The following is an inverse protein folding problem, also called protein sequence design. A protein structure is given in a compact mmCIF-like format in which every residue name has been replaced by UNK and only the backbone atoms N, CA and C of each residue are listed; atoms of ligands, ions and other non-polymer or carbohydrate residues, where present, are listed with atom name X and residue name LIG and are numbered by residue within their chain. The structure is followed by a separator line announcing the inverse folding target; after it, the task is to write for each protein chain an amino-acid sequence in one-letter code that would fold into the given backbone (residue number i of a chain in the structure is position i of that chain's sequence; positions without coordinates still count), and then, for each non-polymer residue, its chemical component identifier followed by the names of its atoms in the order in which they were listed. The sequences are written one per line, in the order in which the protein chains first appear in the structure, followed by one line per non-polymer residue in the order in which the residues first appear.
data_IF_491460810392
#
_entry.id   IF_491460810392
#
_cell.length_a   1.000
_cell.length_b   1.000
_cell.length_c   1.000
_cell.angle_alpha   90.00
_cell.angle_beta   90.00
_cell.angle_gamma   90.00
#
_symmetry.space_group_name_H-M   'P 1'
#
loop_
_entity.id
_entity.type
_entity.pdbx_description
1 polymer ?
#
# COMPACT_ATOMS: atom_id res chain seq x y z
N UNK A 1 6.71 -23.65 -4.14
CA UNK A 1 6.97 -22.45 -4.48
C UNK A 1 8.24 -21.24 -4.89
N UNK A 2 8.16 -20.79 -5.71
CA UNK A 2 9.77 -19.72 -5.51
C UNK A 2 8.48 -18.69 -6.19
N UNK A 3 8.59 -17.48 -5.41
CA UNK A 3 8.44 -15.89 -5.60
C UNK A 3 9.45 -15.36 -5.64
N UNK A 4 9.01 -14.22 -6.68
CA UNK A 4 10.11 -13.52 -6.83
C UNK A 4 9.39 -12.08 -6.68
N UNK A 5 10.26 -11.10 -5.74
CA UNK A 5 10.04 -9.98 -5.53
C UNK A 5 11.07 -9.06 -5.50
N UNK A 6 11.61 -8.00 -6.62
CA UNK A 6 12.71 -7.12 -6.76
C UNK A 6 12.96 -6.36 -5.57
N UNK A 7 11.65 -5.60 -5.46
CA UNK A 7 12.03 -4.31 -4.49
C UNK A 7 10.60 -4.42 -3.42
N UNK A 8 11.03 -3.34 -2.26
CA UNK A 8 10.52 -3.25 -1.23
C UNK A 8 8.60 -2.75 -1.62
N UNK A 9 8.23 -2.39 -2.29
CA UNK A 9 7.23 -2.24 -3.11
C UNK A 9 7.10 -3.69 -3.42
N UNK A 10 6.91 -4.10 -4.53
CA UNK A 10 6.59 -5.59 -4.92
C UNK A 10 6.58 -6.25 -3.94
N UNK A 11 7.33 -6.43 -2.88
CA UNK A 11 7.87 -7.29 -1.25
C UNK A 11 6.08 -7.22 -0.76
N UNK A 12 5.88 -5.55 -0.48
CA UNK A 12 4.61 -5.25 0.20
C UNK A 12 3.30 -5.79 -0.77
N UNK A 13 3.25 -5.48 -1.83
CA UNK A 13 2.21 -6.02 -3.36
C UNK A 13 2.32 -7.46 -2.49
N UNK A 14 3.07 -8.57 -2.71
CA UNK A 14 2.91 -9.97 -2.31
C UNK A 14 2.62 -10.10 -0.84
N UNK A 15 2.50 -9.42 -0.12
CA UNK A 15 1.75 -9.51 1.19
C UNK A 15 0.10 -10.19 1.09
N UNK A 16 -0.44 -9.53 -0.02
CA UNK A 16 -2.07 -10.29 -0.50
C UNK A 16 -1.80 -11.54 -0.42
N UNK A 17 -0.86 -11.80 -1.23
CA UNK A 17 -1.07 -13.14 -1.55
C UNK A 17 -0.02 -14.40 -0.73
N UNK A 18 0.63 -14.28 -0.08
CA UNK A 18 1.00 -14.50 1.23
C UNK A 18 0.00 -14.95 2.08
N UNK A 19 -1.05 -13.68 2.90
CA UNK A 19 -1.32 -13.91 3.67
C UNK A 19 -2.26 -15.09 3.48
N UNK A 20 -3.00 -14.84 1.86
CA UNK A 20 -3.94 -16.40 1.55
C UNK A 20 -2.66 -17.92 1.63
N UNK A 21 -1.58 -17.75 1.14
CA UNK A 21 -0.86 -19.10 1.35
C UNK A 21 -0.38 -19.53 2.92
N UNK A 22 -0.05 -18.37 3.69
CA UNK A 22 0.09 -18.58 5.14
C UNK A 22 -1.23 -19.19 6.75
N UNK A 23 -2.29 -18.93 5.76
CA UNK A 23 -3.21 -18.25 6.64
C UNK A 23 -3.32 -17.26 7.91
N UNK A 24 -2.59 -15.93 7.70
CA UNK A 24 -2.14 -15.32 8.69
C UNK A 24 -3.71 -14.30 9.39
N UNK A 25 -4.79 -14.69 8.85
CA UNK A 25 -6.26 -14.12 9.56
C UNK A 25 -6.12 -15.25 11.24
N UNK A 26 -5.34 -16.15 11.10
CA UNK A 26 -5.50 -16.69 12.86
C UNK A 26 -4.26 -16.52 13.94
N UNK A 27 -3.26 -15.84 13.39
CA UNK A 27 -2.52 -14.84 13.92
C UNK A 27 -2.23 -13.84 14.14
N UNK A 28 -2.83 -12.86 14.24
CA UNK A 28 -3.11 -11.47 14.89
C UNK A 28 -4.14 -11.23 15.54
N UNK A 29 -4.98 -12.56 15.59
CA UNK A 29 -5.87 -12.22 16.90
C UNK A 29 -5.35 -13.26 18.14
N UNK A 30 -4.37 -14.05 18.01
CA UNK A 30 -3.69 -14.49 19.48
C UNK A 30 -2.79 -13.63 19.76
N UNK A 31 -1.42 -12.67 19.31
CA UNK A 31 -0.45 -12.28 19.31
C UNK A 31 -0.93 -10.70 20.46
N UNK A 32 -2.03 -10.36 20.19
CA UNK A 32 -2.98 -9.53 20.41
C UNK A 32 -3.78 -9.46 21.75
N UNK A 33 -4.16 -11.02 21.91
CA UNK A 33 -4.66 -11.56 22.74
C UNK A 33 -3.96 -12.15 24.24
N UNK A 34 -2.65 -13.00 23.86
CA UNK A 34 -1.58 -13.24 24.79
C UNK A 34 -1.08 -12.01 25.22
N UNK A 35 -0.53 -11.13 24.33
CA UNK A 35 0.45 -9.66 25.05
C UNK A 35 -0.62 -9.13 26.19
N UNK A 36 -1.75 -9.01 26.21
CA UNK A 36 -2.78 -8.40 27.10
C UNK A 36 -2.91 -9.22 28.48
N UNK A 37 -2.72 -10.79 28.36
CA UNK A 37 -2.82 -11.86 29.79
C UNK A 37 -1.61 -11.81 30.05
N UNK A 38 -0.34 -11.06 30.46
CA UNK A 38 0.59 -11.16 30.51
C UNK A 38 1.07 -9.76 31.88
N UNK A 39 0.75 -8.85 32.09
CA UNK A 39 0.59 -7.65 32.68
C UNK A 39 -0.54 -7.52 33.32
N UNK A 40 -1.61 -8.69 34.05
CA UNK A 40 -2.46 -8.19 34.87
C UNK A 40 -3.07 -9.03 35.58
N UNK A 41 -1.87 -10.03 36.09
CA UNK A 41 -2.21 -10.77 37.54
C UNK A 41 -1.14 -10.81 38.30
N UNK A 42 -1.15 -9.62 39.24
CA UNK A 42 -1.48 -9.35 40.66
C UNK A 42 -2.86 -8.46 41.24
N UNK A 43 -3.04 -9.29 42.75
CA UNK A 43 -4.41 -7.96 43.45
C UNK A 43 -5.50 -8.61 42.66
N UNK A 44 -6.47 -9.50 44.18
CA UNK A 44 -7.50 -9.66 44.71
C UNK A 44 -8.59 -10.71 44.11
N UNK A 45 -9.12 -10.94 45.60
CA UNK A 45 -10.32 -12.00 45.14
C UNK A 45 -11.63 -11.92 45.12
N UNK A 46 -12.49 -12.81 45.03
CA UNK A 46 -13.66 -12.70 44.60
C UNK A 46 -14.97 -12.03 45.64
N UNK A 47 -16.01 -11.70 45.37
CA UNK A 47 -17.19 -11.37 45.71
C UNK A 47 -18.53 -11.29 44.60
N UNK A 48 -19.37 -12.19 44.65
CA UNK A 48 -20.69 -12.59 43.67
C UNK A 48 -21.72 -11.76 43.35
N UNK A 49 -21.68 -11.75 42.16
CA UNK A 49 -23.30 -11.53 41.48
C UNK A 49 -24.04 -10.27 41.95
N UNK A 50 -24.37 -9.71 40.45
CA UNK A 50 -26.04 -9.15 40.57
C UNK A 50 -26.19 -8.81 38.68
N UNK A 51 -27.38 -9.45 38.25
CA UNK A 51 -27.55 -9.09 37.25
C UNK A 51 -28.27 -7.60 36.54
N UNK A 52 -28.00 -7.20 36.02
CA UNK A 52 -29.06 -6.17 34.96
C UNK A 52 -28.98 -6.22 33.88
N UNK A 53 -29.36 -6.43 32.46
CA UNK A 53 -29.62 -6.28 31.31
C UNK A 53 -30.04 -4.47 31.07
N UNK A 54 -29.31 -4.07 30.20
CA UNK A 54 -30.28 -3.06 28.77
C UNK A 54 -29.49 -3.21 28.02
N UNK A 55 -30.34 -3.86 27.41
CA UNK A 55 -30.44 -3.56 25.59
C UNK A 55 -30.22 -2.28 24.81
N UNK A 56 -29.69 -1.85 24.14
CA UNK A 56 -29.52 -0.86 22.93
C UNK A 56 -28.93 -1.41 21.37
N UNK A 57 -29.48 -1.19 20.47
CA UNK A 57 -29.55 -1.71 19.12
C UNK A 57 -27.79 -1.75 18.08
N UNK A 58 -27.81 -3.08 18.06
CA UNK A 58 -26.37 -3.18 17.19
C UNK A 58 -27.11 -2.59 15.71
N UNK A 59 -25.69 -1.79 15.12
CA UNK A 59 -26.30 -1.08 13.94
C UNK A 59 -25.34 -2.46 12.83
N UNK A 60 -25.95 -2.05 12.07
CA UNK A 60 -25.96 -3.09 10.65
C UNK A 60 -24.20 -3.61 10.12
N UNK A 61 -23.83 -4.70 10.54
CA UNK A 61 -22.66 -5.14 9.60
C UNK A 61 -23.54 -5.01 8.43
N UNK A 62 -22.43 -4.04 7.30
CA UNK A 62 -22.72 -4.77 5.59
C UNK A 62 -21.99 -5.74 5.17
N UNK A 63 -22.62 -6.76 4.64
CA UNK A 63 -22.40 -7.77 3.90
C UNK A 63 -20.95 -7.76 3.06
N UNK A 64 -19.61 -7.89 4.32
CA UNK A 64 -18.76 -8.55 3.21
C UNK A 64 -19.02 -9.32 2.12
N UNK A 65 -18.60 -9.72 1.01
CA UNK A 65 -18.32 -11.04 0.55
C UNK A 65 -17.96 -11.75 1.09
N UNK A 66 -18.27 -13.04 1.32
CA UNK A 66 -17.69 -14.31 1.87
C UNK A 66 -16.74 -14.71 1.10
N UNK A 67 -15.49 -14.09 2.09
CA UNK A 67 -13.90 -14.85 1.34
C UNK A 67 -14.19 -16.14 1.15
N UNK A 68 -13.54 -16.94 0.35
CA UNK A 68 -13.64 -18.34 -0.52
C UNK A 68 -12.84 -18.77 0.60
N UNK A 69 -13.77 -19.59 1.65
CA UNK A 69 -12.56 -21.13 2.07
C UNK A 69 -11.95 -22.21 1.44
N UNK A 70 -11.02 -21.59 1.22
CA UNK A 70 -9.85 -22.49 0.57
C UNK A 70 -8.92 -22.82 1.70
N UNK A 71 -8.57 -24.54 1.85
CA UNK A 71 -7.80 -25.06 3.22
C UNK A 71 -6.10 -24.65 2.86
N UNK A 72 -5.93 -23.77 3.36
CA UNK A 72 -4.45 -23.94 3.50
C UNK A 72 -3.13 -24.91 2.92
N UNK A 73 -2.51 -24.67 2.55
CA UNK A 73 -1.19 -25.55 2.21
C UNK A 73 -0.54 -25.77 3.41
N UNK A 74 -0.78 -26.36 4.25
CA UNK A 74 0.50 -26.20 5.27
C UNK A 74 1.51 -27.14 5.00
N UNK A 75 1.53 -27.56 4.07
CA UNK A 75 3.52 -28.45 3.54
C UNK A 75 4.19 -27.58 2.63
N UNK A 76 3.26 -26.59 2.14
CA UNK A 76 3.85 -25.79 0.97
C UNK A 76 5.07 -24.82 1.43
N UNK A 77 6.38 -25.42 0.89
CA UNK A 77 7.56 -24.26 0.65
C UNK A 77 7.87 -23.19 -0.11
N UNK A 78 7.84 -22.33 0.57
CA UNK A 78 8.19 -20.99 -0.41
C UNK A 78 9.60 -20.31 -0.11
N UNK A 79 10.20 -20.63 -1.45
CA UNK A 79 11.26 -19.93 -1.65
C UNK A 79 11.05 -18.27 -2.15
N UNK A 80 11.29 -17.25 -1.19
CA UNK A 80 10.74 -15.82 -1.83
C UNK A 80 12.49 -15.22 -1.81
N UNK A 81 12.58 -14.46 -3.02
CA UNK A 81 13.70 -13.95 -3.69
C UNK A 81 13.82 -12.53 -3.68
N UNK A 82 14.81 -11.75 -3.57
CA UNK A 82 15.01 -10.17 -3.90
C UNK A 82 16.14 -9.53 -4.06
N UNK A 83 16.15 -8.95 -4.87
CA UNK A 83 17.54 -7.75 -5.59
C UNK A 83 18.13 -7.07 -4.82
N UNK A 84 17.07 -6.25 -4.46
CA UNK A 84 17.59 -4.70 -3.44
C UNK A 84 17.89 -5.17 -2.16
N UNK A 85 18.68 -5.07 -1.20
CA UNK A 85 18.28 -4.67 0.21
C UNK A 85 16.96 -4.47 1.08
N UNK A 86 16.86 -3.65 0.62
CA UNK A 86 15.42 -2.77 1.10
C UNK A 86 14.34 -3.74 1.07
N UNK A 87 14.42 -4.17 -0.11
CA UNK A 87 13.29 -5.44 -0.42
C UNK A 87 13.76 -6.90 0.36
N UNK A 88 14.90 -7.39 0.47
CA UNK A 88 15.33 -8.43 1.24
C UNK A 88 15.07 -8.54 2.75
N UNK A 89 15.55 -7.15 3.26
CA UNK A 89 15.08 -6.75 5.07
C UNK A 89 13.91 -6.50 5.29
N UNK A 90 12.77 -6.08 4.80
CA UNK A 90 11.74 -5.94 4.74
C UNK A 90 11.03 -7.63 4.22
N UNK A 91 11.42 -7.98 3.78
CA UNK A 91 10.61 -9.74 3.12
C UNK A 91 11.39 -10.66 4.57
N UNK A 92 12.73 -10.42 4.76
CA UNK A 92 12.93 -11.38 5.91
C UNK A 92 12.55 -10.97 7.52
N UNK A 93 12.03 -9.81 7.57
CA UNK A 93 11.32 -8.78 8.98
C UNK A 93 9.85 -9.58 9.04
N UNK A 94 8.99 -9.44 7.67
CA UNK A 94 7.82 -9.83 7.31
C UNK A 94 7.73 -11.18 8.00
N UNK A 95 8.34 -12.06 7.13
CA UNK A 95 8.22 -13.37 7.13
C UNK A 95 8.92 -14.29 8.19
N UNK A 96 10.10 -13.85 8.95
CA UNK A 96 10.82 -14.29 10.12
C UNK A 96 9.81 -15.43 11.08
N UNK A 97 8.96 -15.40 11.18
CA UNK A 97 8.08 -16.07 12.17
C UNK A 97 7.74 -17.47 11.18
N UNK A 98 7.78 -17.55 9.75
CA UNK A 98 7.09 -18.55 9.33
C UNK A 98 8.32 -19.85 8.35
N UNK A 99 8.47 -20.71 9.49
CA UNK A 99 9.47 -21.80 9.16
C UNK A 99 9.16 -22.22 7.62
N UNK A 100 8.19 -22.33 6.95
CA UNK A 100 7.74 -22.64 5.67
C UNK A 100 8.77 -21.76 4.68
N UNK A 101 8.96 -20.45 5.01
CA UNK A 101 9.40 -19.25 4.05
C UNK A 101 10.77 -18.72 4.25
N UNK A 102 11.59 -19.37 2.73
CA UNK A 102 13.05 -18.90 2.96
C UNK A 102 13.04 -17.78 2.38
N UNK A 103 13.88 -16.95 3.00
CA UNK A 103 14.17 -15.80 2.17
C UNK A 103 15.19 -15.38 2.05
N UNK A 104 16.12 -15.19 0.84
CA UNK A 104 17.18 -15.13 -0.36
C UNK A 104 17.29 -14.03 -1.34
N UNK A 105 18.49 -13.66 -1.78
CA UNK A 105 18.48 -12.94 -2.60
C UNK A 105 18.80 -13.95 -3.85
N UNK A 106 18.11 -13.26 -4.98
CA UNK A 106 18.33 -13.64 -6.20
C UNK A 106 19.64 -13.64 -7.27
N UNK A 107 20.57 -14.41 -7.27
CA UNK A 107 21.93 -14.52 -8.28
C UNK A 107 21.38 -14.08 -9.63
N UNK A 108 22.78 -13.51 -9.65
CA UNK A 108 22.66 -13.03 -11.37
C UNK A 108 22.59 -14.02 -12.04
N UNK A 109 21.61 -14.13 -13.53
CA UNK A 109 21.91 -15.40 -14.42
C UNK A 109 22.11 -16.28 -14.46
N UNK A 110 23.91 -16.03 -14.61
CA UNK A 110 24.39 -17.26 -14.72
C UNK A 110 24.98 -18.06 -13.90
N UNK A 111 24.73 -17.63 -12.25
CA UNK A 111 24.58 -18.63 -11.26
C UNK A 111 22.97 -19.54 -10.81
N UNK A 112 22.20 -19.03 -11.43
CA UNK A 112 21.03 -20.01 -11.08
C UNK A 112 21.16 -21.25 -11.17
N UNK A 113 21.58 -22.01 -12.55
CA UNK A 113 21.31 -23.21 -11.87
C UNK A 113 22.25 -23.62 -10.99
N UNK A 114 23.71 -23.02 -10.36
CA UNK A 114 23.92 -23.75 -9.29
C UNK A 114 22.96 -23.66 -7.92
N UNK A 115 22.03 -22.40 -7.84
CA UNK A 115 20.89 -22.41 -7.02
C UNK A 115 19.74 -22.79 -7.34
N UNK A 116 19.32 -23.31 -8.70
CA UNK A 116 18.70 -24.20 -8.64
C UNK A 116 19.13 -25.82 -8.16
N UNK A 117 20.19 -25.91 -8.17
CA UNK A 117 21.05 -27.20 -7.40
C UNK A 117 20.79 -27.40 -6.37
N UNK A 118 21.13 -26.43 -5.25
CA UNK A 118 20.88 -26.18 -4.04
C UNK A 118 19.41 -26.30 -3.45
N UNK A 119 18.70 -26.41 -4.10
CA UNK A 119 17.05 -25.47 -3.36
C UNK A 119 16.01 -26.72 -4.19
N UNK A 120 16.45 -27.17 -5.34
CA UNK A 120 15.06 -27.77 -6.20
C UNK A 120 15.51 -29.17 -6.66
N UNK A 121 16.80 -29.28 -6.18
CA UNK A 121 17.66 -30.96 -6.55
C UNK A 121 18.10 -31.42 -5.62
N UNK A 122 18.08 -32.24 -5.29
CA UNK A 122 18.56 -33.40 -4.27
C UNK A 122 18.90 -34.57 -4.57
N UNK A 123 19.87 -34.96 -4.17
CA UNK A 123 20.21 -36.55 -4.88
C UNK A 123 19.95 -37.72 -5.30
N UNK A 124 18.74 -37.74 -4.24
CA UNK A 124 17.53 -38.56 -4.27
C UNK A 124 15.92 -38.65 -4.93
N UNK A 125 15.66 -37.25 -4.87
CA UNK A 125 14.65 -36.38 -5.18
C UNK A 125 15.06 -35.59 -6.22
N UNK A 126 13.75 -34.98 -7.13
CA UNK A 126 13.64 -33.64 -8.06
C UNK A 126 13.07 -33.19 -6.84
N UNK A 127 13.37 -31.92 -6.15
CA UNK A 127 12.06 -31.03 -5.34
C UNK A 127 10.85 -30.15 -6.38
N UNK A 128 10.07 -30.90 -6.61
CA UNK A 128 9.48 -30.16 -7.52
C UNK A 128 9.31 -28.80 -7.67
N UNK A 129 9.34 -27.68 -8.03
CA UNK A 129 9.27 -26.35 -8.48
C UNK A 129 7.47 -26.22 -8.53
N UNK A 130 6.81 -26.33 -7.89
CA UNK A 130 5.52 -26.68 -8.90
C UNK A 130 5.16 -25.21 -9.50
N UNK A 131 5.45 -23.92 -9.23
CA UNK A 131 5.38 -22.90 -9.29
C UNK A 131 6.26 -21.46 -9.28
N UNK A 132 6.45 -21.16 -10.13
CA UNK A 132 7.53 -19.74 -10.47
C UNK A 132 6.38 -18.39 -10.21
N UNK A 133 6.51 -17.50 -8.80
CA UNK A 133 5.67 -16.21 -9.72
C UNK A 133 6.69 -15.08 -9.50
N UNK A 134 7.04 -14.15 -10.60
CA UNK A 134 7.58 -13.15 -10.61
C UNK A 134 6.59 -11.54 -10.61
N UNK A 135 7.45 -11.19 -9.46
CA UNK A 135 6.34 -9.05 -9.90
C UNK A 135 7.07 -8.74 -10.64
N UNK A 136 5.41 -7.65 -11.15
CA UNK A 136 5.77 -6.50 -12.43
C UNK A 136 6.48 -6.79 -13.33
N UNK A 137 8.08 -6.20 -13.61
CA UNK A 137 8.80 -5.95 -14.89
C UNK A 137 10.03 -6.89 -15.40
N UNK A 138 10.13 -8.15 -13.88
CA UNK A 138 11.55 -8.91 -13.66
C UNK A 138 11.61 -9.76 -15.07
N UNK A 139 11.60 -9.42 -16.22
CA UNK A 139 11.58 -10.37 -17.09
C UNK A 139 13.09 -11.15 -17.30
N UNK A 140 13.44 -11.71 -16.97
CA UNK A 140 14.87 -12.63 -16.66
C UNK A 140 14.54 -13.77 -17.04
N UNK A 141 15.15 -13.85 -18.44
CA UNK A 141 14.90 -15.18 -19.52
C UNK A 141 15.63 -16.19 -18.86
N UNK A 142 16.54 -16.35 -18.21
CA UNK A 142 17.13 -17.44 -17.39
C UNK A 142 16.78 -18.11 -15.90
N UNK A 143 15.77 -17.00 -15.82
CA UNK A 143 14.63 -17.26 -14.22
C UNK A 143 13.53 -18.11 -15.01
N UNK A 144 12.93 -17.78 -16.40
CA UNK A 144 12.10 -18.22 -16.34
C UNK A 144 12.22 -19.53 -17.41
N UNK A 145 13.45 -19.55 -18.19
CA UNK A 145 13.84 -20.91 -18.59
C UNK A 145 14.31 -21.85 -17.96
N UNK A 146 14.68 -21.62 -16.48
CA UNK A 146 15.02 -22.87 -15.34
C UNK A 146 13.90 -23.11 -14.56
N UNK A 147 12.91 -22.16 -14.31
CA UNK A 147 11.42 -23.18 -13.95
C UNK A 147 10.72 -23.90 -15.13
N UNK A 148 11.35 -23.67 -16.41
CA UNK A 148 10.69 -24.54 -17.29
C UNK A 148 11.52 -26.04 -17.79
N UNK A 149 12.95 -25.61 -17.28
CA UNK A 149 13.40 -26.97 -17.06
C UNK A 149 12.90 -27.79 -15.82
N UNK A 150 12.67 -27.33 -14.98
CA UNK A 150 12.08 -27.93 -13.40
C UNK A 150 10.67 -28.58 -13.74
N UNK A 151 10.07 -28.62 -15.14
CA UNK A 151 8.53 -27.97 -15.29
C UNK A 151 7.62 -27.84 -14.41
N UNK A 152 7.94 -26.38 -14.00
CA UNK A 152 6.96 -25.56 -13.01
C UNK A 152 6.15 -24.77 -13.90
N UNK A 153 4.79 -24.22 -13.67
CA UNK A 153 4.32 -23.05 -14.21
C UNK A 153 5.46 -22.12 -13.82
N UNK A 154 4.46 -21.21 -14.51
CA UNK A 154 5.09 -19.56 -14.59
C UNK A 154 4.46 -18.67 -14.71
N UNK A 155 4.68 -17.35 -13.72
CA UNK A 155 2.88 -16.63 -13.11
C UNK A 155 3.70 -15.21 -13.31
N UNK A 156 3.44 -13.92 -14.55
CA UNK A 156 3.73 -13.16 -14.24
C UNK A 156 2.53 -12.03 -13.34
N UNK A 157 3.28 -11.83 -12.20
CA UNK A 157 2.14 -10.72 -11.49
C UNK A 157 2.29 -9.07 -11.31
N UNK A 158 1.29 -8.53 -11.07
CA UNK A 158 0.78 -7.12 -11.18
C UNK A 158 2.04 -6.63 -12.10
N UNK A 159 2.26 -7.37 -13.38
CA UNK A 159 2.98 -7.06 -14.77
C UNK A 159 1.89 -5.64 -15.20
N UNK A 160 3.24 -4.74 -15.25
CA UNK A 160 3.07 -3.69 -15.87
C UNK A 160 4.23 -2.83 -16.45
N UNK A 161 3.86 -1.90 -18.03
CA UNK A 161 4.71 -1.67 -18.90
C UNK A 161 4.19 -0.03 -19.40
N UNK A 162 5.23 0.43 -18.35
CA UNK A 162 5.12 2.43 -18.40
C UNK A 162 4.99 2.81 -20.15
N UNK A 163 4.33 3.70 -19.87
CA UNK A 163 4.13 4.54 -21.35
C UNK A 163 5.57 5.24 -21.71
N UNK A 164 6.53 5.29 -21.05
CA UNK A 164 7.58 5.24 -21.44
C UNK A 164 8.79 4.57 -21.68
N UNK A 165 8.23 3.41 -21.18
CA UNK A 165 9.28 2.59 -21.85
C UNK A 165 8.74 1.88 -23.15
N UNK A 166 7.53 1.63 -22.81
CA UNK A 166 7.05 0.72 -23.60
C UNK A 166 7.62 0.48 -25.75
N UNK A 167 7.80 2.16 -25.61
CA UNK A 167 8.58 1.97 -27.26
C UNK A 167 10.10 1.28 -26.82
N UNK A 168 10.82 1.24 -26.33
CA UNK A 168 11.73 0.48 -26.52
C UNK A 168 11.35 -0.71 -26.09
N UNK A 169 10.48 -1.42 -25.47
CA UNK A 169 9.86 -2.98 -25.31
C UNK A 169 9.40 -3.41 -26.73
N UNK A 170 8.79 -2.65 -27.65
CA UNK A 170 8.00 -2.90 -29.05
C UNK A 170 9.45 -2.68 -29.69
N UNK A 171 10.41 -1.99 -30.13
CA UNK A 171 12.00 -2.20 -30.49
C UNK A 171 12.56 -3.39 -30.46
N UNK A 172 12.48 -4.24 -29.20
CA UNK A 172 13.33 -5.76 -29.04
C UNK A 172 12.19 -6.64 -28.75
N UNK A 173 10.81 -6.23 -29.79
CA UNK A 173 9.72 -7.61 -29.10
C UNK A 173 9.94 -8.82 -29.63
N UNK A 174 10.99 -9.26 -30.28
CA UNK A 174 11.43 -10.49 -30.56
C UNK A 174 11.92 -11.00 -30.12
N UNK A 175 12.78 -9.95 -28.80
CA UNK A 175 13.54 -10.59 -27.87
C UNK A 175 12.35 -11.53 -26.39
N UNK A 176 11.49 -10.20 -26.79
CA UNK A 176 10.22 -9.91 -25.30
C UNK A 176 9.76 -11.70 -25.46
N UNK A 177 8.97 -11.79 -26.89
CA UNK A 177 8.58 -12.93 -27.42
C UNK A 177 8.97 -13.90 -27.31
N UNK A 178 10.49 -14.13 -27.10
CA UNK A 178 10.98 -15.32 -26.26
C UNK A 178 10.45 -15.51 -24.85
N UNK A 179 11.22 -14.08 -24.02
CA UNK A 179 11.04 -14.76 -22.68
C UNK A 179 8.68 -14.57 -22.43
N UNK A 180 8.26 -14.29 -23.40
CA UNK A 180 6.98 -14.38 -23.22
C UNK A 180 6.33 -15.85 -23.27
N UNK A 181 7.00 -16.68 -24.17
CA UNK A 181 7.21 -17.35 -25.10
C UNK A 181 7.03 -19.05 -23.11
N UNK A 182 7.91 -18.37 -22.40
CA UNK A 182 8.16 -19.26 -21.16
C UNK A 182 7.21 -18.36 -20.32
N UNK A 183 6.31 -17.79 -20.35
CA UNK A 183 5.56 -17.12 -19.23
C UNK A 183 4.45 -17.85 -19.47
N UNK A 184 3.18 -18.97 -17.97
CA UNK A 184 2.31 -19.53 -18.59
C UNK A 184 1.26 -18.46 -18.82
N UNK A 185 1.18 -17.85 -17.58
CA UNK A 185 -0.30 -17.12 -17.34
C UNK A 185 0.34 -15.72 -16.98
N UNK A 186 -0.28 -14.54 -16.96
CA UNK A 186 0.21 -13.09 -17.05
C UNK A 186 -1.35 -12.18 -16.05
N UNK A 187 -0.65 -11.45 -15.21
CA UNK A 187 -1.90 -10.98 -14.42
C UNK A 187 -0.64 -9.48 -14.33
N UNK A 188 -2.15 -8.66 -15.54
CA UNK A 188 -1.66 -7.19 -15.39
C UNK A 188 -2.63 -6.53 -14.99
N UNK A 189 -2.14 -5.39 -14.26
CA UNK A 189 -2.40 -4.44 -13.17
C UNK A 189 -3.43 -3.21 -14.14
N UNK A 190 -3.81 -3.16 -15.30
CA UNK A 190 -4.81 -2.54 -16.37
C UNK A 190 -5.17 -3.11 -17.71
N UNK A 191 -6.21 -2.90 -18.18
CA UNK A 191 -6.61 -3.16 -20.00
C UNK A 191 -5.63 -2.74 -20.52
N UNK A 192 -5.16 -1.69 -20.56
CA UNK A 192 -4.55 -0.65 -20.77
C UNK A 192 -2.73 -1.61 -21.15
N UNK A 193 -2.16 -2.26 -19.51
CA UNK A 193 -0.89 -3.06 -19.08
C UNK A 193 -1.01 -4.15 -20.54
N UNK A 194 -2.58 -4.99 -19.78
CA UNK A 194 -2.77 -6.39 -21.00
C UNK A 194 -2.46 -5.79 -22.69
N UNK A 195 -2.75 -5.11 -22.99
CA UNK A 195 -2.45 -4.43 -24.64
C UNK A 195 -1.12 -4.47 -24.68
N UNK A 196 -0.67 -3.44 -23.80
CA UNK A 196 0.67 -3.72 -24.13
C UNK A 196 1.22 -4.85 -24.30
N UNK A 197 1.42 -5.45 -23.11
CA UNK A 197 1.77 -7.37 -23.42
C UNK A 197 1.66 -7.80 -24.11
N UNK A 198 0.12 -7.87 -24.50
CA UNK A 198 0.00 -8.94 -26.07
C UNK A 198 0.76 -8.48 -26.96
N UNK A 199 1.03 -7.14 -27.37
CA UNK A 199 2.00 -6.42 -28.59
C UNK A 199 3.19 -7.15 -28.74
N UNK A 200 3.80 -7.48 -27.47
CA UNK A 200 4.68 -8.06 -26.94
C UNK A 200 4.98 -9.50 -27.05
N UNK A 201 3.67 -10.25 -27.30
CA UNK A 201 3.53 -11.39 -27.07
C UNK A 201 3.61 -12.32 -25.91
N UNK A 202 3.05 -11.71 -24.88
CA UNK A 202 2.40 -12.84 -23.82
C UNK A 202 1.15 -13.09 -24.52
N UNK A 203 0.28 -14.31 -23.65
CA UNK A 203 -0.48 -15.03 -23.76
C UNK A 203 -1.02 -15.35 -22.62
N UNK A 204 -2.38 -15.78 -22.57
CA UNK A 204 -3.31 -16.29 -20.75
C UNK A 204 -3.27 -14.43 -20.20
N UNK A 205 -3.79 -14.07 -20.81
CA UNK A 205 -3.06 -12.43 -19.71
C UNK A 205 -4.66 -12.15 -19.52
N UNK A 206 -4.73 -11.62 -17.98
CA UNK A 206 -5.94 -11.28 -17.25
C UNK A 206 -5.26 -9.99 -16.33
N UNK A 207 -6.54 -8.90 -16.80
CA UNK A 207 -6.33 -7.48 -15.93
C UNK A 207 -7.23 -7.71 -14.94
N UNK A 208 -6.25 -7.62 -13.36
CA UNK A 208 -6.33 -7.72 -12.23
C UNK A 208 -6.73 -6.74 -11.35
N UNK A 209 -6.26 -5.53 -11.43
CA UNK A 209 -6.57 -4.49 -10.74
C UNK A 209 -4.58 -4.17 -10.02
N UNK A 210 -4.75 -3.60 -9.60
CA UNK A 210 -2.85 -3.25 -8.71
C UNK A 210 -3.12 -3.98 -7.52
N UNK A 211 -1.93 -4.95 -7.34
CA UNK A 211 -2.23 -5.79 -5.79
C UNK A 211 -2.06 -4.74 -5.05
N UNK A 212 -1.13 -3.26 -5.06
CA UNK A 212 -0.95 -2.50 -3.45
C UNK A 212 -1.84 -1.78 -3.13
N UNK A 213 -3.28 -1.85 -3.40
CA UNK A 213 -4.40 -1.67 -3.52
C UNK A 213 -5.46 -2.64 -1.72
N UNK A 214 -4.35 -3.45 -1.82
CA UNK A 214 -5.08 -4.75 -1.12
C UNK A 214 -4.23 -4.92 0.03
N UNK A 215 -3.26 -4.04 0.33
CA UNK A 215 -2.57 -4.00 1.49
C UNK A 215 -3.14 -3.04 2.51
N UNK A 216 -4.18 -3.09 3.62
CA UNK A 216 -4.64 -2.31 4.36
C UNK A 216 -3.06 -1.54 4.59
N UNK A 217 -3.43 0.35 5.11
CA UNK A 217 -2.52 0.78 5.73
C UNK A 217 -3.13 0.50 7.28
N UNK A 218 -1.70 0.54 7.71
CA UNK A 218 -1.52 0.07 9.32
C UNK A 218 -1.85 0.98 10.09
N UNK A 219 -2.74 1.14 11.34
CA UNK A 219 -2.27 2.59 12.35
C UNK A 219 -1.38 1.83 13.42
N UNK A 220 -0.42 2.55 13.23
CA UNK A 220 0.70 2.46 14.72
C UNK A 220 0.55 3.03 16.03
N UNK A 221 -0.34 4.11 15.71
CA UNK A 221 -0.64 4.55 16.78
C UNK A 221 -1.86 5.87 16.83
N UNK A 222 -2.81 5.79 17.98
CA UNK A 222 -3.95 6.07 18.20
C UNK A 222 -4.09 7.98 18.22
N UNK A 223 -4.39 9.33 17.44
CA UNK A 223 -4.64 9.76 17.73
C UNK A 223 -5.97 10.16 18.52
N UNK A 224 -6.29 11.26 19.40
CA UNK A 224 -7.66 12.04 19.41
C UNK A 224 -7.62 13.49 17.90
N UNK A 225 -8.87 12.54 17.59
CA UNK A 225 -9.46 13.91 16.22
C UNK A 225 -9.74 14.89 16.98
N UNK A 226 -9.30 15.88 16.69
CA UNK A 226 -10.02 17.38 17.25
C UNK A 226 -11.20 17.73 16.87
N UNK A 227 -12.00 18.77 17.78
CA UNK A 227 -13.23 19.00 17.59
C UNK A 227 -13.45 19.68 16.53
N UNK A 228 -13.91 19.32 15.00
CA UNK A 228 -13.57 20.19 14.39
C UNK A 228 -13.54 19.67 13.10
N UNK A 229 -13.40 20.20 11.69
CA UNK A 229 -13.00 19.78 10.54
C UNK A 229 -11.42 19.79 10.46
N UNK A 230 -10.83 18.08 10.36
CA UNK A 230 -9.58 18.31 10.05
C UNK A 230 -9.43 18.06 8.62
N UNK A 231 -8.21 19.13 8.22
CA UNK A 231 -7.76 18.69 6.78
C UNK A 231 -6.04 18.26 7.15
N UNK A 232 -5.98 17.54 6.20
CA UNK A 232 -4.40 17.44 6.15
C UNK A 232 -3.94 17.16 4.80
N UNK A 233 -2.76 18.30 4.95
CA UNK A 233 -1.32 18.20 3.83
C UNK A 233 -1.03 17.02 4.17
N UNK A 234 -1.15 16.01 2.83
CA UNK A 234 -0.15 14.68 3.06
C UNK A 234 1.24 14.83 2.35
N UNK A 235 1.96 14.16 2.36
CA UNK A 235 3.51 14.65 1.99
C UNK A 235 3.59 15.26 0.97
N UNK A 236 3.74 16.56 1.17
CA UNK A 236 3.95 18.00 0.55
C UNK A 236 5.36 18.11 0.10
N UNK A 237 5.55 18.46 -0.90
CA UNK A 237 6.54 19.57 -1.62
C UNK A 237 6.96 20.49 -1.46
N UNK A 238 7.93 20.68 -1.91
CA UNK A 238 8.45 21.84 -2.18
C UNK A 238 7.55 23.07 -2.98
N UNK A 239 7.21 24.16 -2.14
CA UNK A 239 6.28 25.28 -2.92
C UNK A 239 4.37 24.87 -2.45
N UNK A 240 4.39 24.18 -2.01
CA UNK A 240 2.74 23.33 -2.27
C UNK A 240 2.27 23.26 -0.59
N UNK A 241 3.19 23.65 0.17
CA UNK A 241 2.96 24.18 1.71
C UNK A 241 2.70 25.21 1.83
N UNK A 242 3.37 26.58 1.18
CA UNK A 242 2.91 27.75 0.87
C UNK A 242 1.49 28.24 0.22
N UNK A 243 1.47 27.35 -1.14
CA UNK A 243 0.13 27.12 -1.83
C UNK A 243 -1.16 26.95 -0.79
N UNK A 244 -0.77 25.80 0.15
CA UNK A 244 -1.50 25.25 1.02
C UNK A 244 -2.15 26.00 1.91
N UNK A 245 -1.21 26.90 2.64
CA UNK A 245 -1.22 27.41 3.49
C UNK A 245 -2.08 28.88 3.13
N UNK A 246 -1.64 29.67 2.06
CA UNK A 246 -2.36 30.61 1.58
C UNK A 246 -3.53 30.45 1.12
N UNK A 247 -3.89 29.36 0.63
CA UNK A 247 -5.56 28.56 -0.07
C UNK A 247 -6.29 28.64 0.65
N UNK A 248 -5.83 28.38 2.79
CA UNK A 248 -6.50 27.96 3.70
C UNK A 248 -7.34 29.34 4.19
N UNK A 249 -6.09 30.61 3.96
CA UNK A 249 -6.02 31.26 4.68
C UNK A 249 -6.85 32.72 4.14
N UNK A 250 -7.19 32.24 2.48
CA UNK A 250 -8.21 33.39 1.92
C UNK A 250 -9.46 32.68 1.69
N UNK A 251 -9.61 30.69 2.03
CA UNK A 251 -10.78 30.33 2.32
C UNK A 251 -11.25 30.28 3.52
N UNK A 252 -10.78 30.58 4.69
CA UNK A 252 -11.41 30.65 5.67
C UNK A 252 -10.72 31.51 6.65
N UNK A 253 -10.01 32.71 6.39
CA UNK A 253 -9.72 33.77 7.50
C UNK A 253 -8.73 33.76 8.03
N UNK A 254 -7.74 34.24 8.69
CA UNK A 254 -6.50 33.73 10.02
C UNK A 254 -7.63 33.63 11.68
N UNK A 255 -8.46 34.27 11.55
CA UNK A 255 -9.72 33.82 12.70
C UNK A 255 -9.67 32.61 12.84
N UNK A 256 -10.14 31.65 11.95
CA UNK A 256 -10.48 30.49 11.94
C UNK A 256 -9.34 29.12 12.65
N UNK A 257 -8.11 30.21 12.30
CA UNK A 257 -7.04 29.24 13.48
C UNK A 257 -7.11 29.46 14.56
N UNK A 258 -7.52 30.68 14.85
CA UNK A 258 -7.13 30.95 16.10
C UNK A 258 -8.32 30.27 17.34
N UNK A 259 -7.72 30.21 18.66
CA UNK A 259 -8.53 29.46 19.53
C UNK A 259 -9.87 28.89 19.87
N UNK A 260 -10.77 29.90 18.80
CA UNK A 260 -12.25 29.76 18.73
C UNK A 260 -12.63 28.84 17.41
N UNK A 261 -11.51 28.62 16.50
CA UNK A 261 -12.09 27.94 15.14
C UNK A 261 -12.00 26.37 15.20
N UNK A 262 -12.82 25.93 14.31
CA UNK A 262 -13.29 24.55 14.09
C UNK A 262 -12.81 24.29 13.10
N UNK A 263 -11.42 24.71 12.41
CA UNK A 263 -10.84 24.50 11.33
C UNK A 263 -9.78 23.72 11.60
N UNK A 264 -8.89 22.86 11.22
CA UNK A 264 -7.87 22.47 11.76
C UNK A 264 -7.00 21.99 10.20
N UNK A 265 -5.42 22.33 10.48
CA UNK A 265 -4.73 22.14 9.33
C UNK A 265 -3.32 21.19 10.05
N UNK A 266 -3.70 19.99 9.72
CA UNK A 266 -1.90 19.00 9.85
C UNK A 266 -0.94 18.91 8.58
N UNK A 267 0.28 19.51 8.74
CA UNK A 267 0.60 19.27 7.33
C UNK A 267 2.01 18.24 7.49
N UNK A 268 1.86 17.31 6.94
CA UNK A 268 3.07 16.36 6.70
C UNK A 268 4.13 16.63 5.63
N UNK A 269 5.13 17.49 5.89
CA UNK A 269 6.25 17.23 4.34
C UNK A 269 6.59 15.53 4.22
N UNK A 270 7.26 15.36 3.22
CA UNK A 270 7.69 14.41 2.69
C UNK A 270 8.81 13.93 2.86
N UNK A 271 9.62 14.93 3.33
CA UNK A 271 10.97 14.95 3.34
C UNK A 271 11.62 15.90 4.87
N UNK A 272 12.34 14.48 5.54
CA UNK A 272 12.34 15.13 7.43
C UNK A 272 13.63 16.13 7.00
N UNK A 273 13.86 16.37 6.33
CA UNK A 273 15.05 17.22 5.64
C UNK A 273 14.64 18.71 5.43
N UNK A 274 13.31 19.41 5.92
CA UNK A 274 12.34 20.25 5.15
C UNK A 274 11.49 20.65 6.77
N UNK A 275 11.34 19.91 7.33
CA UNK A 275 10.79 19.67 8.65
C UNK A 275 11.15 21.56 9.13
N UNK A 276 12.02 21.74 9.60
CA UNK A 276 12.65 23.02 9.63
C UNK A 276 11.99 24.45 9.03
N UNK A 277 12.09 23.94 7.55
CA UNK A 277 12.18 24.70 6.58
C UNK A 277 10.29 25.35 6.21
N UNK A 278 9.47 24.56 6.50
CA UNK A 278 8.19 24.54 6.86
C UNK A 278 8.02 24.96 8.29
N UNK A 279 8.08 24.77 8.93
CA UNK A 279 8.15 25.59 10.31
C UNK A 279 8.56 26.87 10.45
N UNK A 280 9.50 27.42 9.72
CA UNK A 280 9.90 28.87 9.43
C UNK A 280 8.59 29.66 8.46
N UNK A 281 8.19 28.43 7.02
CA UNK A 281 7.26 29.28 6.39
C UNK A 281 6.24 29.91 7.29
N UNK A 282 5.92 28.60 8.29
CA UNK A 282 4.42 29.05 9.16
C UNK A 282 4.91 29.99 9.80
N UNK A 283 5.89 30.01 10.81
CA UNK A 283 5.94 31.51 11.67
C UNK A 283 6.33 32.92 10.98
N UNK A 284 6.74 32.52 9.37
CA UNK A 284 6.75 33.88 8.80
C UNK A 284 5.24 34.36 8.12
N UNK A 285 4.18 33.40 8.07
CA UNK A 285 2.92 33.94 7.73
C UNK A 285 2.14 34.82 9.15
N UNK A 286 2.85 34.56 10.43
CA UNK A 286 2.07 35.00 11.71
C UNK A 286 1.44 33.93 12.35
N UNK A 287 1.18 32.75 12.23
CA UNK A 287 0.53 31.65 12.50
C UNK A 287 0.79 30.80 13.87
N UNK A 288 -0.01 30.70 14.86
CA UNK A 288 0.44 30.03 16.03
C UNK A 288 0.11 28.35 15.36
N UNK A 289 1.54 27.59 15.87
CA UNK A 289 1.14 26.06 15.20
C UNK A 289 2.27 25.45 16.32
N UNK A 290 1.78 23.85 16.45
CA UNK A 290 2.35 23.21 16.80
C UNK A 290 3.36 21.67 16.16
N UNK A 291 4.76 21.41 16.71
CA UNK A 291 5.55 19.99 16.51
C UNK A 291 4.78 19.20 16.98
N UNK A 292 4.77 17.94 16.32
CA UNK A 292 4.28 16.76 17.06
C UNK A 292 5.55 16.19 17.58
N UNK A 293 6.81 16.25 17.43
CA UNK A 293 8.31 16.23 17.68
C UNK A 293 8.09 16.58 19.33
N UNK A 294 7.70 18.00 19.63
CA UNK A 294 7.55 18.62 20.68
C UNK A 294 7.15 18.05 22.30
N UNK A 295 6.26 16.84 21.75
CA UNK A 295 5.69 15.58 22.71
C UNK A 295 4.52 16.89 23.09
N UNK A 296 3.57 17.24 22.57
CA UNK A 296 2.38 17.99 23.23
C UNK A 296 1.44 16.74 23.76
N UNK A 297 0.87 17.07 24.62
CA UNK A 297 0.15 15.47 25.66
C UNK A 297 -1.09 15.42 24.94
N UNK A 298 -1.63 16.10 23.85
CA UNK A 298 -2.80 16.05 22.84
C UNK A 298 -2.42 17.00 21.59
N UNK A 299 -2.20 16.12 20.61
CA UNK A 299 -2.05 16.68 19.05
C UNK A 299 -3.36 17.67 18.98
N UNK A 300 -3.09 18.92 18.32
CA UNK A 300 -3.65 19.81 18.14
C UNK A 300 -4.19 20.63 19.48
N UNK A 301 -2.76 21.57 20.03
CA UNK A 301 -2.82 22.18 20.66
C UNK A 301 -3.13 23.72 20.20
N UNK A 302 -3.05 23.69 18.88
CA UNK A 302 -2.80 24.94 17.77
C UNK A 302 -3.55 24.27 16.47
N UNK A 303 -4.23 25.25 16.05
CA UNK A 303 -4.82 24.59 14.91
C UNK A 303 -4.00 24.40 13.57
N UNK A 304 -3.25 24.91 13.71
CA UNK A 304 -1.95 24.17 12.74
C UNK A 304 -1.00 23.26 13.42
N UNK A 305 -0.81 21.90 12.91
CA UNK A 305 -0.27 21.06 13.75
C UNK A 305 1.13 20.19 12.32
N UNK A 306 2.16 21.11 12.74
CA UNK A 306 3.51 20.30 11.81
C UNK A 306 3.92 19.19 12.12
N UNK A 307 3.69 18.09 11.16
CA UNK A 307 4.02 16.48 12.10
C UNK A 307 5.61 16.81 11.24
N UNK A 308 6.26 16.51 12.02
CA UNK A 308 7.68 16.89 11.31
C UNK A 308 8.46 15.40 12.33
N UNK A 309 7.41 14.02 12.07
CA UNK A 309 8.04 12.72 12.59
C UNK A 309 7.99 11.44 11.49
N UNK A 310 8.77 11.08 10.70
CA UNK A 310 8.39 9.88 10.31
C UNK A 310 7.21 8.45 10.83
N UNK A 311 6.69 8.23 9.62
CA UNK A 311 6.04 7.26 9.98
C UNK A 311 4.59 7.06 10.53
N UNK A 312 3.85 9.05 10.65
CA UNK A 312 2.79 9.31 11.00
C UNK A 312 1.39 9.30 9.82
N UNK A 313 2.05 8.93 8.87
CA UNK A 313 0.62 9.37 7.98
C UNK A 313 -0.50 8.63 8.18
N UNK A 314 -0.39 7.63 7.90
CA UNK A 314 -1.61 6.63 8.24
C UNK A 314 -2.23 6.56 9.61
N UNK A 315 -1.68 6.89 10.89
CA UNK A 315 -2.36 7.43 11.64
C UNK A 315 -3.07 8.77 11.51
N UNK A 316 -2.22 10.20 10.86
CA UNK A 316 -3.49 11.01 10.45
C UNK A 316 -4.18 10.64 9.24
N UNK A 317 -4.55 10.09 8.52
CA UNK A 317 -5.31 10.04 7.89
C UNK A 317 -6.02 9.48 8.35
N UNK A 318 -6.27 8.44 9.41
CA UNK A 318 -7.22 7.56 10.03
C UNK A 318 -8.47 8.89 10.45
N UNK A 319 -7.50 10.12 10.95
CA UNK A 319 -8.53 11.31 12.16
C UNK A 319 -8.86 12.41 10.91
N UNK A 320 -8.56 12.28 10.18
CA UNK A 320 -8.99 13.48 8.99
C UNK A 320 -10.08 13.08 8.36
N UNK A 321 -11.02 14.61 7.87
CA UNK A 321 -11.64 14.33 7.31
C UNK A 321 -11.48 15.03 6.21
N UNK A 322 -10.59 15.21 5.55
CA UNK A 322 -10.15 15.81 3.62
C UNK A 322 -8.90 15.50 4.32
N UNK A 323 -8.33 15.01 3.12
CA UNK A 323 -7.02 14.75 2.64
C UNK A 323 -6.50 15.30 1.12
N UNK A 324 -5.23 16.68 1.62
CA UNK A 324 -4.57 17.21 0.26
C UNK A 324 -3.28 16.33 0.14
N UNK A 325 -3.38 15.71 -0.87
CA UNK A 325 -2.54 14.44 -1.03
C UNK A 325 -1.26 15.70 -2.02
N UNK A 326 -0.16 15.75 -1.62
CA UNK A 326 1.07 16.65 -2.34
C UNK A 326 1.72 15.91 -2.90
N UNK A 327 2.91 16.26 -3.98
CA UNK A 327 3.52 15.64 -5.04
C UNK A 327 2.80 16.10 -6.41
N UNK A 328 1.86 16.67 -6.32
CA UNK A 328 0.80 16.30 -7.64
C UNK A 328 0.53 18.25 -7.91
N UNK A 329 0.42 18.83 -6.80
CA UNK A 329 0.14 20.64 -6.76
C UNK A 329 1.59 20.55 -7.95
N UNK A 330 2.40 20.42 -7.19
CA UNK A 330 4.02 20.20 -7.68
C UNK A 330 4.14 19.12 -8.86
N UNK A 331 5.25 19.19 -9.46
CA UNK A 331 5.28 18.76 -10.71
C UNK A 331 6.32 17.18 -10.66
N UNK A 332 5.63 16.56 -9.24
CA UNK A 332 6.63 15.28 -8.57
C UNK A 332 6.20 14.34 -9.11
N UNK A 333 5.02 14.36 -9.78
CA UNK A 333 4.16 12.80 -10.63
C UNK A 333 3.07 12.53 -9.49
N UNK A 334 3.04 12.87 -8.29
CA UNK A 334 1.41 12.72 -6.87
C UNK A 334 1.82 11.14 -6.33
N UNK A 335 1.77 12.00 -5.14
CA UNK A 335 1.55 10.34 -3.93
C UNK A 335 0.36 9.32 -4.24
N UNK A 336 0.93 8.05 -3.13
CA UNK A 336 -0.42 7.03 -3.33
C UNK A 336 -1.57 7.57 -2.64
N UNK A 337 -3.04 7.23 -3.64
CA UNK A 337 -3.65 7.72 -3.45
C UNK A 337 -4.71 6.89 -2.36
N UNK A 338 -4.28 5.36 -2.84
CA UNK A 338 -5.14 4.93 -1.83
C UNK A 338 -5.08 4.16 -0.62
N UNK A 339 -3.99 5.08 0.09
CA UNK A 339 -4.55 5.50 2.00
C UNK A 339 -5.10 6.25 1.96
N UNK A 340 -5.11 7.62 2.06
CA UNK A 340 -6.76 8.26 1.96
C UNK A 340 -7.81 7.77 1.58
N UNK A 341 -8.04 7.27 0.15
CA UNK A 341 -8.97 6.50 -0.43
C UNK A 341 -9.64 5.47 1.12
N UNK A 342 -8.78 4.50 1.58
CA UNK A 342 -9.11 3.47 2.34
C UNK A 342 -9.68 3.81 3.83
N UNK A 343 -9.25 5.44 4.52
CA UNK A 343 -9.85 5.87 5.61
C UNK A 343 -10.96 6.72 5.39
N UNK A 344 -11.34 6.99 3.80
CA UNK A 344 -12.57 7.24 3.50
C UNK A 344 -12.61 8.95 4.03
N UNK A 345 -11.51 9.26 3.38
CA UNK A 345 -10.96 11.32 3.61
C UNK A 345 -11.64 11.33 2.33
N UNK A 346 -11.77 12.98 2.26
CA UNK A 346 -12.24 13.61 1.00
C UNK A 346 -10.51 13.67 0.40
N UNK A 347 -10.44 13.50 -0.74
CA UNK A 347 -9.45 13.28 -1.41
C UNK A 347 -8.98 14.51 -2.80
N UNK A 348 -8.70 15.45 -1.83
CA UNK A 348 -7.99 16.53 -3.19
C UNK A 348 -6.53 16.37 -3.40
N UNK A 349 -6.13 16.42 -4.77
CA UNK A 349 -5.17 16.47 -5.63
C UNK A 349 -5.05 17.25 -6.56
N UNK A 350 -3.68 17.39 -6.62
CA UNK A 350 -3.68 18.27 -7.72
C UNK A 350 -3.27 17.90 -9.72
N UNK A 351 -3.36 18.41 -10.27
CA UNK A 351 -2.78 17.63 -11.61
C UNK A 351 -1.84 17.15 -11.89
N UNK A 352 -0.89 16.69 -11.63
CA UNK A 352 0.26 16.29 -12.00
C UNK A 352 0.59 14.91 -11.37
N UNK A 353 -0.52 14.21 -11.53
CA UNK A 353 -0.59 12.54 -10.83
C UNK A 353 0.56 11.23 -11.90
N UNK A 354 0.91 12.29 -13.18
CA UNK A 354 1.68 11.17 -13.99
C UNK A 354 2.41 9.87 -13.27
N UNK A 355 2.70 9.87 -12.13
CA UNK A 355 3.03 8.44 -12.35
C UNK A 355 2.55 7.46 -10.79
N UNK A 356 1.07 8.14 -10.50
CA UNK A 356 0.22 7.27 -9.64
C UNK A 356 -1.05 7.13 -10.85
N UNK A 357 -0.84 7.31 -11.47
CA UNK A 357 -2.11 7.56 -12.48
C UNK A 357 -3.23 6.33 -12.49
N UNK A 358 -2.61 4.91 -12.35
CA UNK A 358 -3.52 3.83 -12.09
C UNK A 358 -3.70 3.66 -11.04
N UNK A 359 -3.11 4.15 -9.51
CA UNK A 359 -3.71 4.04 -8.55
C UNK A 359 -5.32 4.90 -8.88
N UNK A 360 -4.73 6.77 -9.17
CA UNK A 360 -6.18 7.07 -8.93
C UNK A 360 -6.92 6.50 -9.84
N UNK A 361 -6.88 6.15 -10.74
CA UNK A 361 -8.34 5.25 -11.31
C UNK A 361 -8.91 4.43 -10.94
N UNK A 362 -8.27 3.82 -9.68
CA UNK A 362 -8.81 2.69 -8.70
C UNK A 362 -9.60 3.61 -7.39
N UNK A 363 -9.68 4.79 -7.72
CA UNK A 363 -9.89 5.86 -6.13
C UNK A 363 -11.27 6.30 -6.91
N UNK A 364 -12.54 6.48 -6.39
CA UNK A 364 -13.89 6.82 -6.50
C UNK A 364 -13.38 8.22 -5.83
N UNK A 365 -14.10 9.32 -6.21
CA UNK A 365 -14.44 11.03 -5.65
C UNK A 365 -13.31 11.22 -5.14
N UNK A 366 -12.20 10.66 -6.13
CA UNK A 366 -10.71 11.67 -5.82
C UNK A 366 -10.82 13.15 -6.66
N UNK A 367 -10.95 14.53 -6.29
CA UNK A 367 -11.03 15.66 -7.23
C UNK A 367 -9.57 16.24 -7.09
N UNK A 368 -9.64 15.67 -8.32
CA UNK A 368 -8.34 16.64 -9.00
C UNK A 368 -8.10 17.79 -9.84
N UNK A 369 -7.48 18.49 -9.01
CA UNK A 369 -7.68 20.22 -9.37
C UNK A 369 -6.31 20.34 -9.86
N UNK A 370 -6.59 22.25 -10.51
CA UNK A 370 -5.76 23.23 -10.69
C UNK A 370 -5.66 23.26 -9.75
N UNK A 371 -3.74 24.44 -9.13
CA UNK A 371 -3.81 24.94 -8.16
C UNK A 371 -4.10 26.66 -7.98
N UNK A 372 -4.99 26.98 -8.65
CA UNK A 372 -5.91 28.15 -8.50
C UNK A 372 -7.47 27.59 -8.73
N UNK A 373 -7.71 26.17 -8.80
CA UNK A 373 -9.01 26.41 -8.54
C UNK A 373 -8.86 25.89 -6.49
N UNK A 374 -7.55 25.52 -5.90
CA UNK A 374 -8.04 24.81 -4.57
C UNK A 374 -8.81 25.63 -3.49
N UNK A 375 -8.66 27.07 -3.37
CA UNK A 375 -8.99 28.27 -2.76
C UNK A 375 -10.81 27.41 -2.44
N UNK A 376 -11.62 27.69 -3.89
CA UNK A 376 -13.02 27.48 -4.61
C UNK A 376 -13.42 26.05 -3.82
N UNK A 377 -12.18 25.42 -4.21
CA UNK A 377 -12.55 23.64 -3.52
C UNK A 377 -12.31 23.72 -2.13
N UNK A 378 -11.53 24.23 -1.29
CA UNK A 378 -11.54 24.13 0.36
C UNK A 378 -12.87 25.00 0.77
N UNK A 379 -13.38 26.25 0.20
CA UNK A 379 -14.66 27.38 0.15
C UNK A 379 -15.67 25.65 0.67
N UNK A 380 -15.62 24.82 -0.98
CA UNK A 380 -16.65 23.98 -0.66
C UNK A 380 -16.58 22.89 -0.33
N UNK A 381 -15.83 22.32 0.54
CA UNK A 381 -15.16 20.92 0.82
C UNK A 381 -16.51 20.41 1.81
N UNK A 382 -17.67 20.63 2.47
CA UNK A 382 -18.82 19.69 2.96
C UNK A 382 -19.58 19.20 1.61
N UNK A 383 -19.34 19.83 0.73
CA UNK A 383 -20.53 19.17 -1.03
C UNK A 383 -19.65 18.02 -1.21
N UNK A 384 -18.17 17.93 -0.84
CA UNK A 384 -17.76 16.85 -1.37
C UNK A 384 -17.84 15.72 -1.01
N UNK A 385 -17.54 14.56 -2.11
CA UNK A 385 -17.77 13.01 -1.41
C UNK A 385 -16.61 12.24 -0.94
N UNK A 386 -16.77 11.58 0.10
CA UNK A 386 -15.96 10.77 0.28
C UNK A 386 -15.24 9.68 -0.63
N UNK A 387 -13.87 9.83 -0.73
CA UNK A 387 -12.99 8.95 -1.51
C UNK A 387 -13.21 7.53 -0.91
N UNK A 388 -13.23 6.78 -2.14
CA UNK A 388 -13.09 4.91 -1.50
C UNK A 388 -12.52 4.31 -2.86
N UNK A 389 -11.99 3.18 -2.80
CA UNK A 389 -11.24 2.13 -3.47
C UNK A 389 -12.21 1.46 -3.86
N UNK A 390 -12.69 1.48 -5.21
CA UNK A 390 -13.24 0.78 -6.42
C UNK A 390 -12.41 -0.93 -6.46
N UNK A 391 -13.20 -1.91 -6.16
CA UNK A 391 -12.69 -3.22 -6.06
C UNK A 391 -13.43 -4.03 -6.80
N UNK A 392 -14.34 -2.87 -8.08
CA UNK A 392 -15.55 -3.68 -8.39
C UNK A 392 -14.95 -4.64 -9.84
N UNK A 393 -13.91 -3.57 -10.37
CA UNK A 393 -12.79 -4.76 -11.66
C UNK A 393 -12.10 -5.41 -11.04
N UNK A 394 -11.97 -6.00 -9.49
CA UNK A 394 -10.71 -7.03 -9.28
C UNK A 394 -10.71 -8.35 -9.20
N UNK A 395 -10.53 -8.70 -10.37
CA UNK A 395 -10.57 -10.56 -10.59
C UNK A 395 -9.58 -11.25 -9.60
N UNK A 396 -9.23 -10.57 -8.13
CA UNK A 396 -8.31 -11.17 -7.46
C UNK A 396 -8.95 -12.55 -7.02
N UNK A 397 -9.88 -13.43 -6.84
CA UNK A 397 -10.44 -14.49 -7.10
C UNK A 397 -9.78 -15.49 -7.91
N UNK A 398 -9.50 -14.63 -9.32
CA UNK A 398 -9.39 -15.94 -10.18
C UNK A 398 -7.60 -15.85 -10.12
N UNK A 399 -6.91 -14.66 -9.32
CA UNK A 399 -5.48 -14.96 -9.58
C UNK A 399 -5.21 -15.93 -8.20
N UNK A 400 -5.86 -16.07 -7.29
CA UNK A 400 -5.38 -16.82 -6.30
C UNK A 400 -6.09 -18.38 -6.80
N UNK A 401 -7.20 -18.50 -7.20
CA UNK A 401 -7.56 -19.95 -7.78
C UNK A 401 -6.39 -20.12 -9.07
N UNK A 402 -5.96 -19.74 -9.74
CA UNK A 402 -5.01 -20.45 -10.45
C UNK A 402 -3.92 -20.14 -9.74
N UNK A 403 -3.53 -19.74 -8.17
CA UNK A 403 -2.11 -19.87 -7.51
C UNK A 403 -2.53 -21.35 -7.44
N UNK A 404 -3.95 -21.78 -6.72
CA UNK A 404 -4.24 -22.86 -6.00
C UNK A 404 -4.03 -24.27 -6.85
N UNK A 405 -4.80 -23.71 -7.96
CA UNK A 405 -4.55 -24.54 -9.34
C UNK A 405 -3.39 -25.18 -9.65
N UNK A 406 -2.42 -24.60 -9.74
CA UNK A 406 -1.11 -24.68 -9.66
C UNK A 406 -0.24 -25.44 -8.77
N UNK A 407 -0.85 -25.01 -7.32
CA UNK A 407 0.17 -25.78 -6.37
C UNK A 407 -0.55 -26.91 -5.94
N UNK A 408 -1.90 -27.23 -5.81
CA UNK A 408 -2.20 -28.63 -6.00
C UNK A 408 -1.61 -29.69 -6.88
#
# INVERSE_FOLDING_TARGET
MWLHACSYGEVKSLQFIMSHLLDTNQAQSKDFAQSKQKDSKDCAQPLPSLSNSMHLPHSQNSPHPPSPTISPHKNLQILLTTITHTGYTLAKETYAGYPNVRVEFLPFEIFLPFYAKRFFIDSSKISCLKLLCVFEAELWLGLFSLAKCLNSHTMLLNARISSRSYPRYKRFSFFYRHIFALVDSVFAQSDEDKSRLESLGAKNIQAIGNLKAYNPPTITKNYDKPKGTLFLAASTHNGEEELIIDAFLSAFGKERFGKKGDIFLAIIPRHPERFGEVAKLIESKNLAFSCLSQGCEKAFCERILLIDTLGELNNFYAIADISILGGSFAKEGGHNPLEPAHFQNVLISGEHIFNQKALFAMVQNAYIIKQDELESTLKNYKNLAKSYIDSTHSNLPQLLESIDKHLA
#
